data_IF_255080842032
#
_entry.id   IF_255080842032
#
_cell.length_a   1.000
_cell.length_b   1.000
_cell.length_c   1.000
_cell.angle_alpha   90.00
_cell.angle_beta   90.00
_cell.angle_gamma   90.00
#
_symmetry.space_group_name_H-M   'P 1'
#
loop_
_entity.id
_entity.type
_entity.pdbx_description
1 polymer ?
#
# COMPACT_ATOMS: atom_id res chain seq x y z
N UNK A 1 10.27 -8.94 18.33
CA UNK A 1 9.22 -8.42 17.33
C UNK A 1 8.07 -8.15 17.66
N UNK A 2 7.45 -6.95 17.86
CA UNK A 2 6.15 -6.57 18.28
C UNK A 2 5.01 -7.19 17.05
N UNK A 3 4.34 -8.07 17.64
CA UNK A 3 3.26 -8.48 17.19
C UNK A 3 1.75 -7.60 17.04
N UNK A 4 2.05 -6.23 17.75
CA UNK A 4 0.98 -5.36 17.76
C UNK A 4 0.58 -5.07 16.09
N UNK A 5 -0.65 -4.78 16.17
CA UNK A 5 -0.84 -3.96 14.61
C UNK A 5 -0.84 -2.26 14.39
N UNK A 6 0.03 -1.45 13.54
CA UNK A 6 0.67 -0.57 13.34
C UNK A 6 -0.63 0.17 13.47
N UNK A 7 -0.91 1.94 13.83
CA UNK A 7 -1.97 2.69 13.62
C UNK A 7 -1.81 3.24 12.26
N UNK A 8 -0.68 3.23 11.12
CA UNK A 8 -0.66 3.71 10.07
C UNK A 8 0.29 2.60 9.41
N UNK A 9 0.49 2.58 8.15
CA UNK A 9 1.00 2.00 7.14
C UNK A 9 0.85 2.29 5.77
N UNK A 10 2.14 1.94 5.25
CA UNK A 10 2.28 2.54 3.66
C UNK A 10 1.64 0.74 2.81
N UNK A 11 0.59 1.08 2.17
CA UNK A 11 0.16 0.34 1.31
C UNK A 11 0.24 -0.33 0.15
N UNK A 12 1.16 -1.32 0.06
CA UNK A 12 1.62 -2.39 -1.49
C UNK A 12 0.52 -2.26 -1.97
N UNK A 13 0.75 -2.27 -4.17
CA UNK A 13 -0.39 -2.17 -4.63
C UNK A 13 -0.99 -3.86 -4.67
N UNK A 14 -0.50 -4.90 -4.81
CA UNK A 14 -1.36 -6.07 -4.29
C UNK A 14 -1.74 -6.16 -3.38
N UNK A 15 -1.66 -5.65 -2.05
CA UNK A 15 -2.53 -5.78 -0.81
C UNK A 15 -3.77 -4.65 -1.03
N UNK A 16 -3.32 -3.67 -1.41
CA UNK A 16 -4.60 -2.46 -1.94
C UNK A 16 -5.84 -3.17 -2.61
N UNK A 17 -4.86 -4.08 -3.93
CA UNK A 17 -6.15 -5.10 -4.67
C UNK A 17 -6.68 -6.01 -4.01
N UNK A 18 -6.39 -6.85 -3.09
CA UNK A 18 -7.29 -7.85 -2.70
C UNK A 18 -8.04 -7.12 -1.76
N UNK A 19 -7.35 -6.58 -0.87
CA UNK A 19 -8.29 -5.48 -0.07
C UNK A 19 -9.82 -5.14 -0.65
N UNK A 20 -9.95 -4.05 -1.77
CA UNK A 20 -10.84 -3.57 -2.46
C UNK A 20 -11.48 -4.69 -3.62
N UNK A 21 -10.71 -5.73 -3.48
CA UNK A 21 -11.95 -6.76 -4.27
C UNK A 21 -12.45 -7.61 -3.68
N UNK A 22 -12.46 -6.94 -2.26
CA UNK A 22 -12.92 -8.47 -1.24
C UNK A 22 -11.78 -9.65 -1.27
N UNK A 23 -10.55 -10.10 -1.58
CA UNK A 23 -10.05 -11.47 -1.45
C UNK A 23 -9.41 -11.09 -0.51
N UNK A 24 -9.87 -11.17 0.91
CA UNK A 24 -9.58 -11.52 2.34
C UNK A 24 -8.26 -12.96 1.96
N UNK A 25 -9.14 -13.97 1.49
CA UNK A 25 -7.84 -15.05 1.66
C UNK A 25 -6.84 -15.03 1.17
N UNK A 26 -6.58 -13.98 0.45
CA UNK A 26 -4.89 -13.79 -0.05
C UNK A 26 -3.92 -12.76 0.54
N UNK A 27 -4.83 -12.11 1.91
CA UNK A 27 -4.03 -10.96 2.73
C UNK A 27 -3.63 -11.79 3.82
N UNK A 28 -2.53 -11.57 3.85
CA UNK A 28 -1.63 -12.24 5.52
C UNK A 28 -2.36 -12.00 6.76
N UNK A 29 -2.72 -13.21 7.48
CA UNK A 29 -3.31 -12.86 8.74
C UNK A 29 -3.01 -10.93 9.44
N UNK A 30 -1.82 -10.70 9.73
CA UNK A 30 -1.76 -9.53 10.49
C UNK A 30 -1.87 -8.35 9.58
N UNK A 31 -1.69 -8.55 8.42
CA UNK A 31 -2.39 -7.62 7.33
C UNK A 31 -3.84 -7.39 7.40
N UNK A 32 -4.54 -8.42 7.44
CA UNK A 32 -5.84 -8.39 7.48
C UNK A 32 -6.55 -7.72 8.60
N UNK A 33 -6.10 -8.22 9.76
CA UNK A 33 -5.90 -7.80 11.35
C UNK A 33 -5.96 -5.78 10.95
N UNK A 34 -4.66 -5.30 10.60
CA UNK A 34 -4.51 -3.78 10.02
C UNK A 34 -5.79 -3.37 8.77
N UNK A 35 -6.14 -4.19 8.41
CA UNK A 35 -7.35 -3.48 7.32
C UNK A 35 -8.24 -3.78 7.93
N UNK A 36 -8.74 -4.23 9.52
CA UNK A 36 -10.37 -4.27 9.92
C UNK A 36 -10.02 -3.44 10.63
N UNK A 37 -8.73 -2.79 11.42
CA UNK A 37 -9.03 -1.66 12.61
C UNK A 37 -8.45 -0.30 11.40
N UNK A 38 -8.71 -0.07 10.14
CA UNK A 38 -8.82 0.98 9.06
C UNK A 38 -10.28 0.84 8.87
N UNK A 39 -10.67 -0.46 8.71
CA UNK A 39 -12.17 -0.11 8.59
C UNK A 39 -13.04 0.41 9.90
N UNK A 40 -12.60 -0.24 11.18
CA UNK A 40 -13.10 0.49 12.58
C UNK A 40 -12.98 1.37 13.29
N UNK A 41 -11.53 2.59 11.98
CA UNK A 41 -11.46 3.82 12.46
C UNK A 41 -10.20 3.51 13.23
N UNK A 42 -10.09 2.26 13.33
CA UNK A 42 -8.65 2.95 14.44
C UNK A 42 -6.92 2.60 13.72
N UNK A 43 -7.20 2.80 11.89
CA UNK A 43 -5.56 2.82 11.76
C UNK A 43 -5.84 3.78 10.26
N UNK A 44 -4.52 3.57 9.67
CA UNK A 44 -4.56 4.79 8.60
C UNK A 44 -4.05 4.17 7.77
N UNK A 45 -4.46 3.97 6.54
CA UNK A 45 -3.74 3.23 5.05
C UNK A 45 -3.22 4.16 4.31
N UNK A 46 -1.91 4.47 4.21
CA UNK A 46 -1.04 5.38 3.54
C UNK A 46 -1.37 4.80 1.59
N UNK A 47 -1.88 5.91 1.10
CA UNK A 47 -2.00 4.60 -0.21
C UNK A 47 -1.04 5.43 -1.50
N UNK A 48 0.07 5.06 -1.96
CA UNK A 48 1.04 5.54 -2.63
C UNK A 48 0.05 6.28 -3.94
N UNK A 49 0.09 6.82 -4.35
CA UNK A 49 -0.04 7.49 -5.84
C UNK A 49 0.35 6.63 -7.27
N UNK A 50 2.05 6.34 -6.90
CA UNK A 50 2.00 4.32 -7.64
C UNK A 50 1.33 4.10 -7.66
N UNK A 51 0.52 3.16 -6.44
CA UNK A 51 -0.21 2.20 -6.12
C UNK A 51 -1.51 2.42 -7.27
N UNK A 52 -1.85 3.40 -7.15
CA UNK A 52 -3.10 3.56 -8.05
C UNK A 52 -3.00 4.07 -9.27
N UNK A 53 -1.58 4.39 -9.81
CA UNK A 53 -1.44 4.44 -11.14
C UNK A 53 -1.44 2.71 -11.74
N UNK A 54 -0.74 1.51 -10.65
CA UNK A 54 -0.66 0.64 -11.31
C UNK A 54 -2.15 -0.83 -11.23
N UNK A 55 -2.68 0.08 -10.11
CA UNK A 55 -4.29 -0.19 -9.79
C UNK A 55 -4.86 -0.10 -11.11
N UNK A 56 -4.83 1.25 -11.87
CA UNK A 56 -5.47 1.90 -13.07
C UNK A 56 -5.12 0.85 -13.89
N UNK A 57 -4.10 0.67 -14.35
CA UNK A 57 -2.80 0.13 -15.22
C UNK A 57 -3.31 -1.43 -15.33
N UNK A 58 -4.00 -1.59 -14.18
CA UNK A 58 -4.39 -3.06 -14.22
C UNK A 58 -5.75 -3.91 -14.46
N UNK A 59 -6.38 -2.77 -14.05
CA UNK A 59 -8.20 -2.53 -14.50
C UNK A 59 -8.09 -2.53 -15.87
N UNK A 60 -7.30 -1.33 -16.98
CA UNK A 60 -7.12 -1.09 -18.38
C UNK A 60 -6.77 -2.55 -18.43
N UNK A 61 -5.99 -3.42 -18.57
CA UNK A 61 -5.53 -4.25 -19.10
C UNK A 61 -6.23 -5.72 -18.96
N UNK A 62 -7.11 -5.56 -18.26
CA UNK A 62 -7.86 -6.80 -17.83
C UNK A 62 -7.53 -7.54 -16.64
N UNK A 63 -6.78 -7.45 -15.56
CA UNK A 63 -5.53 -8.29 -15.08
C UNK A 63 -6.77 -8.31 -13.64
N UNK A 64 -7.11 -7.02 -13.47
CA UNK A 64 -8.00 -6.84 -12.05
C UNK A 64 -9.66 -6.35 -12.83
N UNK A 65 -10.81 -7.21 -12.38
CA UNK A 65 -11.97 -6.49 -12.43
C UNK A 65 -12.89 -6.27 -11.11
N UNK A 66 -12.71 -4.61 -11.06
CA UNK A 66 -13.37 -3.72 -9.80
C UNK A 66 -14.84 -4.75 -9.80
N UNK A 67 -15.48 -4.55 -8.70
CA UNK A 67 -16.97 -4.16 -8.65
C UNK A 67 -17.34 -3.07 -8.66
N UNK A 68 -16.85 -2.10 -8.23
CA UNK A 68 -17.02 -0.57 -8.83
C UNK A 68 -16.41 -0.04 -9.78
N UNK A 69 -16.93 1.00 -10.53
CA UNK A 69 -15.66 1.86 -11.57
C UNK A 69 -14.38 2.47 -10.90
N UNK A 70 -13.33 2.65 -11.81
CA UNK A 70 -12.06 2.91 -10.80
C UNK A 70 -12.53 4.09 -9.98
N UNK A 71 -13.16 5.43 -11.06
CA UNK A 71 -13.24 6.48 -10.02
C UNK A 71 -14.24 6.56 -9.08
N UNK A 72 -15.20 5.35 -8.50
CA UNK A 72 -15.76 5.76 -7.74
C UNK A 72 -14.94 5.15 -6.58
N UNK A 73 -13.61 4.33 -6.80
CA UNK A 73 -13.26 3.19 -5.85
C UNK A 73 -12.61 4.97 -5.28
N UNK A 74 -12.03 5.44 -6.25
CA UNK A 74 -10.91 6.93 -5.83
C UNK A 74 -11.87 7.80 -5.20
N UNK A 75 -13.18 8.25 -5.08
CA UNK A 75 -13.84 9.20 -4.14
C UNK A 75 -14.26 8.23 -3.35
N UNK A 76 -14.39 7.08 -2.77
CA UNK A 76 -14.68 6.41 -1.66
C UNK A 76 -13.00 6.76 -0.91
N UNK A 77 -11.76 6.50 -1.38
CA UNK A 77 -10.94 6.55 -0.73
C UNK A 77 -10.42 8.34 -0.27
N UNK A 78 -11.12 9.22 -1.54
CA UNK A 78 -11.27 10.41 -0.76
C UNK A 78 -12.15 11.04 0.14
N UNK A 79 -12.96 10.68 0.27
CA UNK A 79 -14.18 10.69 1.34
C UNK A 79 -13.77 10.29 2.26
N UNK A 80 -12.98 9.36 2.90
CA UNK A 80 -12.70 9.04 4.13
C UNK A 80 -11.27 9.89 4.78
N UNK A 81 -11.28 10.33 4.85
CA UNK A 81 -9.54 11.05 4.98
C UNK A 81 -8.79 10.84 6.30
N UNK A 82 -9.90 10.34 7.48
CA UNK A 82 -9.59 9.55 8.68
C UNK A 82 -9.17 8.44 8.16
N UNK A 83 -9.14 7.51 7.30
CA UNK A 83 -8.71 5.93 7.24
C UNK A 83 -7.98 5.77 6.09
N UNK A 84 -8.04 6.83 5.06
CA UNK A 84 -7.00 6.44 4.31
C UNK A 84 -6.48 7.82 3.52
N UNK A 85 -5.37 7.70 3.08
CA UNK A 85 -4.73 9.26 2.93
C UNK A 85 -3.86 8.38 1.89
N UNK A 86 -3.68 9.08 0.45
CA UNK A 86 -3.19 9.19 -0.55
C UNK A 86 -1.76 10.24 -0.45
N UNK A 87 -0.94 9.24 -0.82
CA UNK A 87 0.67 9.87 -0.15
C UNK A 87 1.25 10.71 -2.02
N UNK A 88 1.33 11.38 -1.97
CA UNK A 88 2.09 11.95 -3.55
C UNK A 88 3.15 11.77 -3.80
N UNK A 89 3.82 11.32 -4.97
CA UNK A 89 5.57 10.96 -5.30
C UNK A 89 5.60 12.31 -5.38
N UNK A 90 7.02 12.48 -4.59
CA UNK A 90 7.57 13.71 -4.75
C UNK A 90 9.33 13.52 -4.71
N UNK A 91 9.78 14.57 -5.19
CA UNK A 91 11.29 14.28 -6.21
C UNK A 91 12.14 13.61 -4.28
N UNK A 92 11.47 13.69 -3.05
CA UNK A 92 12.75 13.13 -2.09
C UNK A 92 12.08 11.73 -1.84
N UNK A 93 10.78 11.27 -2.47
CA UNK A 93 10.41 9.91 -3.20
C UNK A 93 11.58 9.16 -4.23
N UNK A 94 11.63 10.00 -5.27
CA UNK A 94 12.12 9.58 -5.82
C UNK A 94 13.85 9.11 -5.71
N UNK A 95 14.32 10.21 -5.27
CA UNK A 95 15.95 10.31 -4.82
C UNK A 95 16.16 9.23 -3.98
N UNK A 96 15.18 8.54 -2.91
CA UNK A 96 15.46 7.51 -2.24
C UNK A 96 14.88 6.42 -3.07
N UNK A 97 14.27 6.44 -3.82
CA UNK A 97 13.93 5.42 -4.68
C UNK A 97 15.25 4.48 -5.68
N UNK A 98 15.86 5.50 -6.25
CA UNK A 98 17.28 5.54 -6.48
C UNK A 98 18.28 4.69 -6.34
N UNK A 99 18.51 4.97 -4.89
CA UNK A 99 19.23 4.15 -3.83
C UNK A 99 18.89 2.49 -3.79
N UNK A 100 17.42 2.04 -3.87
CA UNK A 100 17.22 0.86 -3.91
C UNK A 100 16.98 0.21 -5.10
N UNK A 101 17.92 0.21 -6.02
CA UNK A 101 18.23 -0.42 -7.05
C UNK A 101 18.33 -1.95 -6.98
N UNK A 102 18.50 -2.50 -5.82
CA UNK A 102 17.81 -4.01 -5.28
C UNK A 102 16.89 -4.39 -5.70
N UNK A 103 15.84 -3.25 -5.42
CA UNK A 103 14.54 -3.83 -5.64
C UNK A 103 14.61 -4.05 -7.11
N UNK A 104 13.73 -4.83 -8.52
CA UNK A 104 14.19 -4.93 -9.70
C UNK A 104 12.91 -4.11 -10.45
N UNK A 105 11.80 -4.01 -9.53
CA UNK A 105 10.93 -3.30 -10.38
C UNK A 105 10.22 -1.61 -10.01
N UNK A 106 9.94 -0.97 -10.59
CA UNK A 106 10.11 0.57 -10.14
C UNK A 106 8.67 0.28 -9.16
N UNK A 107 7.71 -0.14 -9.70
CA UNK A 107 6.53 0.74 -8.69
C UNK A 107 7.01 0.36 -7.16
N UNK A 108 7.55 -0.91 -7.33
CA UNK A 108 8.10 -1.79 -5.77
C UNK A 108 9.30 -0.15 -5.58
N UNK A 109 10.18 -0.10 -5.99
CA UNK A 109 10.75 0.94 -5.63
C UNK A 109 10.55 1.85 -4.99
N UNK A 110 9.87 2.57 -5.56
CA UNK A 110 8.24 3.68 -5.00
C UNK A 110 7.47 3.58 -4.16
N UNK A 111 7.38 2.71 -3.93
CA UNK A 111 6.25 2.07 -2.82
C UNK A 111 7.26 1.93 -1.83
N UNK A 112 8.37 1.60 -2.00
CA UNK A 112 9.42 1.17 -0.58
C UNK A 112 9.77 2.52 -0.25
N UNK A 113 10.07 3.32 -0.84
CA UNK A 113 10.88 4.56 -0.92
C UNK A 113 10.02 5.73 -0.07
N UNK A 114 8.75 5.36 -0.22
CA UNK A 114 7.17 5.74 0.23
C UNK A 114 7.49 5.67 1.76
N UNK A 115 7.54 4.26 1.88
CA UNK A 115 7.48 3.83 3.19
C UNK A 115 8.63 4.17 3.75
N UNK A 116 9.98 4.27 3.52
CA UNK A 116 11.19 4.65 4.08
C UNK A 116 10.80 6.36 4.46
N UNK A 117 10.63 7.79 3.27
CA UNK A 117 10.54 8.44 3.72
C UNK A 117 9.51 8.73 4.73
N UNK A 118 8.47 7.81 5.07
CA UNK A 118 7.39 8.60 5.85
C UNK A 118 8.06 7.67 7.52
N UNK A 119 8.75 7.04 7.34
CA UNK A 119 9.09 6.03 8.31
C UNK A 119 8.08 5.36 8.52
N UNK A 120 7.10 4.83 7.84
CA UNK A 120 5.87 4.08 8.07
C UNK A 120 6.22 2.38 7.86
N UNK A 121 5.34 1.57 8.40
CA UNK A 121 5.39 0.38 8.32
C UNK A 121 4.68 0.19 6.61
N UNK A 122 5.12 -1.46 6.34
CA UNK A 122 4.47 -1.45 5.36
C UNK A 122 3.57 -2.98 4.77
N UNK A 123 2.43 -2.51 4.50
CA UNK A 123 2.14 -3.97 4.38
C UNK A 123 2.21 -4.17 2.85
N UNK A 124 2.78 -5.37 2.99
CA UNK A 124 3.25 -6.44 1.23
C UNK A 124 3.60 -7.87 2.06
N UNK A 125 3.07 -8.64 0.99
CA UNK A 125 3.56 -10.21 1.00
C UNK A 125 5.34 -10.00 1.46
N UNK A 126 6.00 -8.83 0.32
CA UNK A 126 7.33 -9.26 0.28
C UNK A 126 8.34 -8.81 0.89
N UNK A 127 8.82 -9.70 2.14
CA UNK A 127 9.56 -9.51 3.06
C UNK A 127 10.95 -8.48 2.75
N UNK A 128 10.86 -8.81 1.27
CA UNK A 128 12.71 -8.26 0.95
C UNK A 128 12.69 -6.91 0.81
N UNK A 129 11.76 -6.26 0.32
CA UNK A 129 11.33 -5.31 -0.22
C UNK A 129 11.36 -4.51 1.53
N UNK A 130 11.06 -4.76 2.61
CA UNK A 130 10.91 -4.03 3.72
C UNK A 130 12.32 -4.39 4.22
N UNK A 131 13.02 -5.45 4.26
CA UNK A 131 14.56 -5.28 4.53
C UNK A 131 15.62 -4.73 4.20
N UNK A 132 15.03 -4.21 2.60
CA UNK A 132 16.00 -3.17 1.48
C UNK A 132 15.87 -1.87 2.55
N UNK A 133 14.93 -1.71 3.41
CA UNK A 133 14.54 0.07 3.41
C UNK A 133 14.38 0.01 4.91
N UNK A 134 14.68 -0.74 6.14
CA UNK A 134 14.73 -0.41 7.14
C UNK A 134 13.44 -0.54 8.18
N UNK A 135 11.97 -0.47 7.36
CA UNK A 135 11.07 -0.22 8.00
C UNK A 135 10.26 -1.72 8.13
N UNK A 136 8.77 -1.39 9.06
CA UNK A 136 8.28 -2.61 9.69
C UNK A 136 7.69 -3.68 8.80
N UNK A 137 8.00 -4.65 8.34
CA UNK A 137 7.27 -5.91 7.68
C UNK A 137 5.56 -6.11 7.86
N UNK A 138 4.68 -5.90 7.50
CA UNK A 138 2.99 -6.06 8.02
C UNK A 138 2.53 -7.22 6.78
N UNK A 139 2.63 -8.23 7.11
CA UNK A 139 1.59 -9.54 6.51
C UNK A 139 1.14 -10.34 7.18
#
# INVERSE_FOLDING_TARGET
>A
MSSAIPEIAVIDTHALIWWIDGNRHRIGRRALRFFDHVDEGRAVACIPTVALIELSESVHSGKVLLHRPFDAVLIGIRETPSRYQIVPLTGEIVARAHALFMIPERGDRLIAATAAELGYPIVTRDSAITNAIGVDHVW
#
